data_IF_238343866112
#
_entry.id   IF_238343866112
#
_cell.length_a   1.000
_cell.length_b   1.000
_cell.length_c   1.000
_cell.angle_alpha   90.00
_cell.angle_beta   90.00
_cell.angle_gamma   90.00
#
_symmetry.space_group_name_H-M   'P 1'
#
loop_
_entity.id
_entity.type
_entity.pdbx_description
1 polymer ?
#
# COMPACT_ATOMS: atom_id res chain seq x y z
N UNK A 1 -9.21 6.52 2.89
CA UNK A 1 -7.72 5.43 3.90
C UNK A 1 -7.15 5.05 2.59
N UNK A 2 -6.40 5.87 2.45
CA UNK A 2 -5.13 4.68 1.17
C UNK A 2 -4.64 3.59 1.64
N UNK A 3 -5.21 2.17 1.38
CA UNK A 3 -4.50 1.21 1.08
C UNK A 3 -3.65 0.98 0.72
N UNK A 4 -2.38 0.70 1.48
CA UNK A 4 -1.09 0.05 0.51
C UNK A 4 -0.67 -1.22 0.87
N UNK A 5 0.02 -1.98 -0.48
CA UNK A 5 0.59 -3.12 -0.57
C UNK A 5 1.81 -3.50 -0.61
N UNK A 6 2.56 -4.24 -0.52
CA UNK A 6 3.82 -4.31 -0.97
C UNK A 6 3.97 -5.61 -1.19
N UNK A 7 4.21 -5.98 -3.17
CA UNK A 7 4.66 -7.13 -3.31
C UNK A 7 6.12 -7.62 -3.13
N UNK A 8 6.24 -8.74 -2.16
CA UNK A 8 7.39 -8.96 -1.85
C UNK A 8 8.42 -9.68 -3.35
N UNK A 9 7.89 -10.77 -4.08
CA UNK A 9 8.38 -10.95 -5.22
C UNK A 9 8.74 -9.81 -6.04
N UNK A 10 8.34 -8.83 -6.10
CA UNK A 10 8.50 -7.69 -6.93
C UNK A 10 8.94 -6.64 -6.36
N UNK A 11 8.59 -6.19 -5.49
CA UNK A 11 9.33 -5.20 -4.42
C UNK A 11 8.37 -3.87 -5.46
N UNK A 12 7.37 -4.13 -5.66
CA UNK A 12 6.83 -2.73 -5.65
C UNK A 12 5.47 -2.42 -4.71
N UNK A 13 5.42 -1.36 -4.35
CA UNK A 13 4.59 -0.60 -3.56
C UNK A 13 2.93 -0.47 -4.16
N UNK A 14 2.04 -0.72 -4.20
CA UNK A 14 1.11 -0.47 -4.61
C UNK A 14 0.17 0.23 -3.58
N UNK A 15 -0.63 1.42 -4.09
CA UNK A 15 -1.31 2.42 -3.34
C UNK A 15 -2.83 2.78 -3.72
N UNK A 16 -3.40 2.24 -3.29
CA UNK A 16 -5.24 1.99 -3.73
C UNK A 16 -5.65 0.74 -3.81
N UNK A 17 -7.13 0.02 -3.63
CA UNK A 17 -7.41 -0.33 -3.39
C UNK A 17 -7.74 -1.83 -4.65
N UNK A 18 -7.94 -1.29 -5.86
CA UNK A 18 -7.84 -1.43 -7.23
C UNK A 18 -6.77 -2.36 -7.84
N UNK A 19 -5.61 -1.62 -7.35
CA UNK A 19 -4.32 -2.27 -7.94
C UNK A 19 -4.08 -3.42 -7.10
N UNK A 20 -4.36 -3.63 -5.69
CA UNK A 20 -4.20 -4.18 -4.67
C UNK A 20 -4.81 -5.84 -5.09
N UNK A 21 -6.37 -5.60 -5.68
CA UNK A 21 -6.92 -6.77 -5.84
C UNK A 21 -6.31 -7.34 -7.56
N UNK A 22 -6.06 -6.92 -8.06
CA UNK A 22 -5.61 -7.59 -9.27
C UNK A 22 -4.10 -8.35 -9.09
N UNK A 23 -3.37 -7.55 -8.24
CA UNK A 23 -2.35 -8.61 -7.55
C UNK A 23 -2.78 -9.81 -6.80
N UNK A 24 -3.82 -9.27 -5.80
CA UNK A 24 -4.00 -10.86 -4.88
C UNK A 24 -4.57 -11.67 -5.73
N UNK A 25 -5.47 -11.16 -6.99
CA UNK A 25 -6.24 -12.05 -7.67
C UNK A 25 -5.05 -13.19 -8.37
N UNK A 26 -3.88 -13.05 -8.48
CA UNK A 26 -2.62 -13.92 -9.16
C UNK A 26 -1.55 -14.12 -8.14
N UNK A 27 -1.83 -15.74 -7.72
CA UNK A 27 -1.30 -16.88 -6.15
C UNK A 27 0.40 -16.33 -6.93
N UNK A 28 1.07 -15.92 -7.74
CA UNK A 28 2.51 -15.57 -7.86
C UNK A 28 2.52 -14.27 -6.96
N UNK A 29 1.75 -13.39 -6.97
CA UNK A 29 2.58 -12.01 -6.04
C UNK A 29 1.84 -12.32 -5.19
N UNK A 30 2.87 -12.58 -4.20
CA UNK A 30 2.70 -12.76 -2.38
C UNK A 30 2.65 -10.85 -2.16
N UNK A 31 1.17 -9.93 -1.60
CA UNK A 31 1.35 -9.12 -1.32
C UNK A 31 1.03 -8.84 0.53
N UNK A 32 2.24 -8.05 0.89
CA UNK A 32 1.95 -7.52 2.26
C UNK A 32 0.92 -5.86 2.24
N UNK A 33 0.25 -6.60 3.54
CA UNK A 33 -0.71 -4.65 3.92
C UNK A 33 0.22 -4.05 4.83
N UNK A 34 0.83 -2.86 3.93
CA UNK A 34 1.22 -1.90 4.98
C UNK A 34 0.83 -1.21 5.58
N UNK A 35 1.47 -0.42 6.34
CA UNK A 35 0.55 0.45 7.50
C UNK A 35 0.15 1.41 6.87
N UNK A 36 -1.23 2.79 7.27
CA UNK A 36 -1.16 3.64 6.38
C UNK A 36 -0.19 4.98 6.81
N UNK A 37 0.32 5.67 5.82
CA UNK A 37 1.01 6.63 6.12
C UNK A 37 0.73 7.14 7.10
N UNK A 38 1.33 7.77 8.38
CA UNK A 38 1.35 8.48 9.56
C UNK A 38 0.42 9.56 8.95
N UNK A 39 -0.55 10.03 9.83
CA UNK A 39 -1.39 11.09 9.76
C UNK A 39 -0.29 12.26 9.27
N UNK A 40 -0.68 13.44 8.55
CA UNK A 40 0.56 14.62 8.42
C UNK A 40 -0.19 15.49 9.49
N UNK A 41 1.16 15.59 10.72
CA UNK A 41 1.33 15.43 11.82
C UNK A 41 1.05 17.35 11.54
N UNK A 42 0.12 18.29 11.52
CA UNK A 42 -0.31 19.38 10.86
C UNK A 42 0.73 20.25 11.57
N UNK A 43 2.30 20.31 10.67
CA UNK A 43 3.30 21.07 11.71
C UNK A 43 2.35 22.62 11.99
N UNK A 44 2.81 23.06 13.34
CA UNK A 44 2.00 24.40 13.53
C UNK A 44 2.90 25.39 12.69
N UNK A 45 2.13 25.72 11.39
CA UNK A 45 2.59 26.96 11.15
C UNK A 45 2.96 27.96 12.43
N UNK A 46 4.18 28.51 12.47
CA UNK A 46 3.97 29.98 13.02
C UNK A 46 4.67 30.69 12.62
#
# INVERSE_FOLDING_TARGET
>A
MAIRYRCVNCNIVLSGEGASRHYLANPTHKLEKLPPPPKPVKSPTR
#
